data_IF_583891245187
#
_entry.id   IF_583891245187
#
_cell.length_a   1.000
_cell.length_b   1.000
_cell.length_c   1.000
_cell.angle_alpha   90.00
_cell.angle_beta   90.00
_cell.angle_gamma   90.00
#
_symmetry.space_group_name_H-M   'P 1'
#
loop_
_entity.id
_entity.type
_entity.pdbx_description
1 polymer ?
#
# COMPACT_ATOMS: atom_id res chain seq x y z
N UNK A 1 4.00 -22.57 0.88
CA UNK A 1 2.99 -22.61 -0.14
C UNK A 1 2.00 -21.94 -1.10
N UNK A 2 1.39 -20.73 -0.32
CA UNK A 2 0.82 -19.82 -1.75
C UNK A 2 1.83 -18.94 -1.76
N UNK A 3 2.89 -18.45 -0.86
CA UNK A 3 4.17 -17.34 -1.58
C UNK A 3 5.34 -18.41 -2.24
N UNK A 4 5.13 -19.53 -1.96
CA UNK A 4 5.83 -20.58 -2.94
C UNK A 4 5.22 -20.73 -4.76
N UNK A 5 4.19 -20.62 -4.78
CA UNK A 5 3.35 -20.36 -5.76
C UNK A 5 3.44 -19.18 -6.86
N UNK A 6 3.27 -18.10 -6.00
CA UNK A 6 3.59 -16.76 -6.34
C UNK A 6 5.13 -16.61 -6.95
N UNK A 7 6.09 -17.17 -6.07
CA UNK A 7 7.64 -17.67 -6.23
C UNK A 7 7.78 -18.47 -7.23
N UNK A 8 6.72 -19.65 -7.61
CA UNK A 8 7.18 -20.68 -8.15
C UNK A 8 6.59 -19.80 -9.89
N UNK A 9 5.77 -19.01 -9.58
CA UNK A 9 4.92 -18.25 -10.71
C UNK A 9 6.15 -17.17 -11.38
N UNK A 10 6.58 -16.59 -10.69
CA UNK A 10 7.67 -15.53 -10.86
C UNK A 10 8.44 -16.34 -10.97
N UNK A 11 8.93 -17.51 -11.16
CA UNK A 11 10.09 -18.37 -11.49
C UNK A 11 10.05 -19.13 -12.75
N UNK A 12 8.76 -19.33 -12.80
CA UNK A 12 7.93 -20.33 -14.27
C UNK A 12 7.86 -19.13 -15.35
N UNK A 13 7.84 -17.98 -15.16
CA UNK A 13 7.90 -16.93 -16.42
C UNK A 13 8.91 -16.60 -16.87
N UNK A 14 10.10 -16.73 -16.14
CA UNK A 14 11.91 -16.28 -16.51
C UNK A 14 12.59 -17.28 -17.58
N UNK A 15 11.81 -18.21 -17.93
CA UNK A 15 12.46 -19.59 -18.55
C UNK A 15 11.85 -19.15 -19.96
N UNK A 16 11.34 -17.71 -20.56
CA UNK A 16 11.16 -17.23 -21.54
C UNK A 16 12.17 -16.55 -22.23
N UNK A 17 13.22 -16.13 -21.60
CA UNK A 17 14.38 -15.79 -21.94
C UNK A 17 14.72 -14.64 -22.93
N UNK A 18 14.56 -13.70 -22.25
CA UNK A 18 15.25 -12.22 -22.60
C UNK A 18 15.44 -11.15 -21.92
N UNK A 19 16.61 -11.15 -21.06
CA UNK A 19 16.89 -9.65 -21.01
C UNK A 19 18.43 -10.18 -20.72
N UNK A 20 19.49 -9.64 -21.57
CA UNK A 20 21.09 -9.30 -21.22
C UNK A 20 21.33 -8.39 -20.57
N UNK A 21 22.03 -8.03 -20.20
CA UNK A 21 23.44 -6.95 -19.41
C UNK A 21 22.94 -5.20 -19.24
N UNK A 22 23.89 -4.93 -18.26
CA UNK A 22 25.21 -4.76 -17.74
C UNK A 22 25.25 -3.82 -16.16
N UNK A 23 25.68 -3.90 -15.58
CA UNK A 23 26.88 -3.31 -15.10
C UNK A 23 27.32 -2.78 -14.82
N UNK A 24 27.54 -2.04 -13.19
CA UNK A 24 27.88 -0.83 -12.88
C UNK A 24 28.00 -0.79 -11.31
N UNK A 25 29.22 -0.79 -10.87
CA UNK A 25 29.75 -0.83 -9.25
C UNK A 25 29.38 0.74 -8.65
N UNK A 26 29.31 1.15 -7.54
CA UNK A 26 30.10 2.12 -6.72
C UNK A 26 29.67 1.84 -5.31
N UNK A 27 31.00 2.18 -4.70
CA UNK A 27 31.38 2.17 -3.12
C UNK A 27 30.96 3.04 -2.09
N UNK A 28 30.95 2.37 -0.99
CA UNK A 28 31.63 2.78 0.55
C UNK A 28 31.68 4.89 0.60
N UNK A 29 30.87 4.58 1.56
CA UNK A 29 31.54 5.32 3.17
C UNK A 29 30.74 5.90 4.43
N UNK A 30 31.31 5.15 5.36
CA UNK A 30 31.23 5.34 6.48
C UNK A 30 31.37 6.92 7.12
N UNK A 31 30.66 7.29 8.20
CA UNK A 31 31.11 7.90 9.51
C UNK A 31 30.37 7.34 10.62
N UNK A 32 30.57 7.50 12.10
CA UNK A 32 30.78 7.21 12.91
C UNK A 32 31.46 8.33 14.13
N UNK A 33 30.67 8.47 15.39
CA UNK A 33 31.12 8.93 16.77
C UNK A 33 30.43 10.36 17.06
N UNK A 34 29.78 9.65 18.53
CA UNK A 34 30.19 9.93 19.82
C UNK A 34 29.32 11.63 20.39
N UNK A 35 29.38 12.08 21.43
CA UNK A 35 28.88 11.53 22.77
C UNK A 35 28.43 13.24 23.93
N UNK A 36 28.26 12.86 24.94
CA UNK A 36 27.81 13.89 26.17
C UNK A 36 27.12 15.10 26.01
N UNK A 37 26.44 15.48 26.98
CA UNK A 37 25.81 15.61 27.94
C UNK A 37 25.20 16.37 28.74
N UNK A 38 24.57 16.13 29.58
CA UNK A 38 24.11 17.39 31.42
C UNK A 38 22.59 18.08 31.21
N UNK A 39 21.80 17.35 31.66
CA UNK A 39 21.01 17.99 33.13
C UNK A 39 19.84 19.25 33.00
N UNK A 40 19.08 19.07 33.08
CA UNK A 40 17.83 20.20 33.60
C UNK A 40 17.73 20.70 34.93
N UNK A 41 16.60 21.78 35.70
CA UNK A 41 14.83 21.70 35.09
C UNK A 41 14.04 22.46 35.36
N UNK A 42 12.77 22.34 35.03
CA UNK A 42 11.94 22.82 36.04
C UNK A 42 10.24 22.59 34.94
N UNK A 43 9.28 22.40 35.89
CA UNK A 43 8.22 21.69 35.91
C UNK A 43 7.29 22.69 34.92
N UNK A 44 6.75 21.54 33.34
CA UNK A 44 5.16 21.98 33.25
C UNK A 44 5.05 20.75 32.82
N UNK A 45 3.58 20.29 33.66
CA UNK A 45 3.03 19.39 33.56
C UNK A 45 2.24 18.92 32.16
N UNK A 46 2.60 18.72 30.85
CA UNK A 46 2.34 18.59 29.77
C UNK A 46 2.28 16.49 29.74
N UNK A 47 0.94 16.42 29.81
CA UNK A 47 0.24 14.97 29.32
C UNK A 47 0.85 13.72 28.99
N UNK A 48 1.62 13.04 29.48
CA UNK A 48 3.03 11.76 29.16
C UNK A 48 1.78 11.27 27.81
N UNK A 49 1.81 10.79 26.85
CA UNK A 49 2.13 9.92 26.02
C UNK A 49 1.08 9.48 25.81
N UNK A 50 0.19 9.43 25.11
CA UNK A 50 -0.64 8.16 24.32
C UNK A 50 0.19 7.96 23.00
N UNK A 51 0.73 6.84 23.59
CA UNK A 51 1.86 5.62 23.12
C UNK A 51 1.28 5.52 21.81
N UNK A 52 1.78 5.64 20.64
CA UNK A 52 1.88 5.45 19.11
C UNK A 52 0.94 4.28 19.31
N UNK A 53 -0.51 4.29 19.66
CA UNK A 53 -1.28 2.80 18.64
C UNK A 53 -0.39 2.60 17.47
N UNK A 54 0.19 1.42 17.64
CA UNK A 54 1.04 0.52 16.84
C UNK A 54 -0.92 0.54 15.71
N UNK A 55 -0.28 0.63 13.93
CA UNK A 55 -0.69 0.25 13.00
C UNK A 55 -1.89 -1.23 13.14
N UNK A 56 -2.84 -1.53 12.98
CA UNK A 56 -3.96 -2.27 13.60
C UNK A 56 -4.55 -2.94 11.95
N UNK A 57 -5.03 -4.31 11.96
CA UNK A 57 -5.99 -4.73 10.93
C UNK A 57 -7.36 -4.42 11.67
N UNK A 58 -8.03 -4.15 10.49
CA UNK A 58 -9.88 -4.50 10.89
C UNK A 58 -10.41 -2.66 10.68
N UNK A 59 -11.04 -2.50 11.09
CA UNK A 59 -11.81 -0.99 11.28
C UNK A 59 -10.95 -0.03 12.07
N UNK A 60 -10.50 0.66 11.57
CA UNK A 60 -10.00 1.98 12.35
C UNK A 60 -11.31 2.29 13.45
N UNK A 61 -11.05 2.61 14.74
CA UNK A 61 -11.82 2.57 15.90
C UNK A 61 -11.94 4.43 15.64
N UNK A 62 -13.61 3.98 15.81
CA UNK A 62 -14.38 5.80 15.33
C UNK A 62 -14.54 6.29 14.04
N UNK A 63 -14.56 5.35 13.33
CA UNK A 63 -14.31 5.76 11.44
C UNK A 63 -15.48 4.09 10.81
N UNK A 64 -16.51 5.23 10.84
CA UNK A 64 -17.19 4.08 10.13
C UNK A 64 -16.83 4.01 8.85
N UNK A 65 -17.28 2.87 7.70
CA UNK A 65 -17.41 2.53 6.63
C UNK A 65 -18.32 3.73 5.97
N UNK A 66 -17.88 4.24 4.78
CA UNK A 66 -18.64 5.68 3.89
C UNK A 66 -17.62 7.12 4.29
N UNK A 67 -17.23 6.88 6.13
CA UNK A 67 -16.67 8.27 6.53
C UNK A 67 -15.58 9.21 4.86
N UNK A 68 -15.77 10.17 5.30
CA UNK A 68 -15.02 11.26 4.00
C UNK A 68 -14.49 11.90 4.77
N UNK A 69 -13.26 12.31 4.23
CA UNK A 69 -11.92 12.81 4.73
C UNK A 69 -11.19 13.85 3.48
N UNK A 70 -11.30 15.46 3.73
CA UNK A 70 -10.95 16.16 2.88
C UNK A 70 -9.64 16.03 2.57
N UNK A 71 -8.64 15.33 2.98
CA UNK A 71 -7.05 15.23 2.25
C UNK A 71 -6.64 13.83 3.05
N UNK A 72 -5.30 13.32 2.53
CA UNK A 72 -4.48 12.36 2.97
C UNK A 72 -3.93 12.62 4.39
N UNK A 73 -4.10 13.39 4.75
CA UNK A 73 -3.31 14.28 5.71
C UNK A 73 -4.74 13.98 6.92
N UNK A 74 -6.38 13.91 6.85
CA UNK A 74 -7.21 13.98 7.42
C UNK A 74 -7.07 12.37 7.84
N UNK A 75 -6.43 11.24 6.15
CA UNK A 75 -6.86 10.04 6.50
C UNK A 75 -5.58 9.51 7.43
N UNK A 76 -4.87 10.23 7.97
CA UNK A 76 -3.11 9.74 8.89
C UNK A 76 -3.96 10.39 9.85
N UNK A 77 -4.53 10.98 10.22
CA UNK A 77 -4.61 11.94 11.46
C UNK A 77 -5.97 11.11 12.51
N UNK A 78 -6.91 10.37 11.37
CA UNK A 78 -7.71 9.38 12.00
C UNK A 78 -7.57 7.92 11.84
N UNK A 79 -6.02 7.97 11.47
CA UNK A 79 -5.27 6.78 11.62
C UNK A 79 -6.01 5.43 10.53
N UNK A 80 -6.77 5.51 9.55
CA UNK A 80 -7.49 5.03 8.69
C UNK A 80 -6.23 4.45 7.57
N UNK A 81 -5.56 5.22 7.30
CA UNK A 81 -4.20 5.30 6.43
C UNK A 81 -2.87 6.37 6.85
N UNK A 82 -1.87 5.20 7.73
CA UNK A 82 -0.98 6.38 8.67
C UNK A 82 0.16 6.66 7.16
N UNK A 83 0.51 7.12 6.06
CA UNK A 83 0.89 7.38 5.08
C UNK A 83 0.25 8.80 4.07
N UNK A 84 0.87 10.52 4.30
CA UNK A 84 0.36 10.95 3.40
C UNK A 84 0.46 10.62 1.82
N UNK A 85 1.71 10.19 1.72
CA UNK A 85 2.09 9.90 0.13
C UNK A 85 2.07 8.49 -0.50
N UNK A 86 2.23 7.43 0.18
CA UNK A 86 2.21 6.49 -0.27
C UNK A 86 0.75 5.36 0.00
N UNK A 87 0.35 4.71 -1.71
CA UNK A 87 -0.20 4.51 -1.89
C UNK A 87 -0.80 3.17 -1.15
N UNK A 88 0.40 1.96 -0.60
CA UNK A 88 0.26 1.11 0.44
C UNK A 88 0.73 1.44 1.81
N UNK A 89 0.32 0.85 3.06
CA UNK A 89 0.74 1.19 4.51
C UNK A 89 0.53 -0.17 5.02
N UNK A 90 1.76 -0.83 5.57
CA UNK A 90 2.00 -1.96 5.87
C UNK A 90 3.53 -2.39 6.27
N UNK A 91 3.56 -3.96 7.08
CA UNK A 91 5.00 -3.97 7.34
C UNK A 91 5.07 -5.88 6.27
N UNK A 92 6.09 -5.66 5.87
CA UNK A 92 6.87 -7.11 4.72
C UNK A 92 6.44 -8.42 5.99
N UNK A 93 6.59 -8.79 7.35
CA UNK A 93 6.78 -9.12 7.90
C UNK A 93 4.93 -10.03 8.41
N UNK A 94 4.33 -8.77 8.81
CA UNK A 94 3.09 -9.03 9.13
C UNK A 94 1.86 -8.77 7.79
N UNK A 95 1.88 -8.24 7.00
CA UNK A 95 1.40 -7.89 6.18
C UNK A 95 0.43 -5.93 5.79
N UNK A 96 -0.09 -5.53 5.43
CA UNK A 96 -0.67 -4.65 4.52
C UNK A 96 -1.63 -4.36 5.19
N UNK A 97 -1.72 -3.14 5.96
CA UNK A 97 -2.89 -2.52 6.48
C UNK A 97 -4.03 -1.78 5.95
N UNK A 98 -3.62 -0.93 5.27
CA UNK A 98 -4.56 -0.03 4.42
C UNK A 98 -3.79 0.21 3.10
N UNK A 99 -5.09 0.65 1.48
CA UNK A 99 -4.72 1.33 0.43
C UNK A 99 -5.45 2.27 0.03
N UNK A 100 -4.73 2.82 -0.56
CA UNK A 100 -4.91 4.37 -1.27
C UNK A 100 -5.31 3.68 -2.75
N UNK A 101 -7.22 4.14 -2.92
CA UNK A 101 -7.14 4.00 -4.62
C UNK A 101 -7.31 5.43 -5.12
N UNK A 102 -6.88 6.13 -5.89
CA UNK A 102 -7.18 7.49 -6.17
C UNK A 102 -6.30 7.53 -7.31
N UNK A 103 -6.20 7.04 -8.57
CA UNK A 103 -5.83 7.30 -9.92
C UNK A 103 -4.58 7.37 -9.98
N UNK A 104 -3.29 7.00 -9.19
CA UNK A 104 -1.74 6.43 -9.12
C UNK A 104 -1.07 5.96 -10.35
N UNK A 105 -2.07 5.08 -10.69
CA UNK A 105 -1.30 4.19 -11.77
C UNK A 105 -2.46 4.08 -12.64
N UNK A 106 -1.99 4.04 -14.08
CA UNK A 106 -3.00 3.76 -15.21
C UNK A 106 -3.28 2.54 -15.32
N UNK A 107 -2.94 1.59 -14.65
CA UNK A 107 -2.80 -0.13 -14.75
C UNK A 107 -4.30 -0.16 -13.94
N UNK A 108 -4.48 0.95 -12.62
CA UNK A 108 -5.75 0.31 -12.05
C UNK A 108 -6.97 0.03 -13.08
N UNK A 109 -7.66 -0.58 -11.65
CA UNK A 109 -9.04 -1.22 -12.46
C UNK A 109 -9.68 -1.51 -11.01
N UNK A 110 -11.12 -0.32 -10.98
CA UNK A 110 -11.65 -0.20 -9.58
C UNK A 110 -13.52 -0.53 -10.07
N UNK A 111 -13.85 -1.67 -9.76
CA UNK A 111 -15.40 -2.29 -10.26
C UNK A 111 -16.15 -2.54 -8.74
N UNK A 112 -15.49 -1.80 -7.81
CA UNK A 112 -16.39 -1.26 -6.49
C UNK A 112 -15.99 -2.30 -5.42
N UNK A 113 -16.94 -3.40 -5.43
CA UNK A 113 -16.23 -4.51 -4.33
C UNK A 113 -15.32 -5.65 -4.97
N UNK A 114 -15.11 -5.21 -6.24
CA UNK A 114 -13.55 -6.00 -6.96
C UNK A 114 -12.37 -4.66 -7.36
N UNK A 115 -11.46 -4.53 -6.92
CA UNK A 115 -10.36 -4.00 -7.06
C UNK A 115 -9.08 -4.82 -7.83
N UNK A 116 -8.49 -4.57 -9.14
CA UNK A 116 -7.34 -5.01 -9.58
C UNK A 116 -6.03 -3.92 -9.20
N UNK A 117 -5.75 -3.80 -8.56
CA UNK A 117 -4.50 -3.19 -7.33
C UNK A 117 -3.15 -3.48 -8.19
N UNK A 118 -2.69 -1.83 -8.40
CA UNK A 118 -1.05 -1.90 -8.96
C UNK A 118 -0.18 -1.70 -7.58
N UNK A 119 1.02 -2.30 -8.00
CA UNK A 119 2.23 -2.25 -6.67
C UNK A 119 2.79 -0.94 -7.19
N UNK A 120 3.69 -0.81 -5.80
CA UNK A 120 4.10 0.53 -6.24
C UNK A 120 5.32 -0.13 -6.48
N UNK A 121 6.14 1.15 -6.97
CA UNK A 121 7.60 1.37 -8.04
C UNK A 121 7.23 1.55 -9.13
N UNK A 122 8.65 1.59 -9.88
CA UNK A 122 8.36 1.94 -11.12
C UNK A 122 8.51 2.93 -11.80
N UNK A 123 8.30 4.37 -11.24
CA UNK A 123 8.29 5.40 -11.58
C UNK A 123 9.24 6.53 -10.25
N UNK A 124 9.32 7.65 -11.13
CA UNK A 124 10.41 8.48 -10.59
C UNK A 124 9.57 9.21 -9.00
N UNK A 125 8.66 9.42 -9.22
CA UNK A 125 7.79 9.80 -8.26
C UNK A 125 7.14 9.05 -7.31
N UNK A 126 7.07 9.49 -5.87
CA UNK A 126 6.82 8.90 -4.51
C UNK A 126 5.76 8.87 -4.62
N UNK A 127 4.69 9.49 -5.60
CA UNK A 127 3.11 9.62 -5.21
C UNK A 127 2.52 8.47 -6.13
N UNK A 128 3.13 8.15 -7.26
CA UNK A 128 2.39 6.93 -8.30
C UNK A 128 1.59 8.78 -8.79
N UNK A 129 1.84 9.06 -9.54
CA UNK A 129 1.19 9.76 -10.98
C UNK A 129 1.41 9.91 -12.55
N UNK A 130 2.61 9.46 -12.66
CA UNK A 130 3.13 9.61 -14.25
C UNK A 130 3.32 7.99 -14.20
N UNK A 131 3.54 8.01 -15.60
CA UNK A 131 3.67 6.52 -16.22
C UNK A 131 4.84 5.91 -15.71
N UNK A 132 4.92 4.33 -15.60
CA UNK A 132 5.59 4.01 -15.75
C UNK A 132 7.04 3.87 -16.18
N UNK A 133 8.07 3.92 -15.91
CA UNK A 133 9.37 3.84 -16.68
C UNK A 133 10.73 2.80 -16.37
N UNK A 134 10.07 1.69 -15.20
CA UNK A 134 10.96 0.65 -15.12
C UNK A 134 10.02 -0.49 -14.07
N UNK A 135 10.26 -1.68 -14.54
CA UNK A 135 9.85 -3.33 -13.92
C UNK A 135 9.54 -2.57 -12.60
N UNK A 136 8.50 -3.26 -11.77
CA UNK A 136 8.08 -3.35 -10.33
C UNK A 136 8.75 -4.57 -10.08
N UNK A 137 8.84 -4.90 -9.12
CA UNK A 137 9.28 -5.95 -8.23
C UNK A 137 8.03 -6.47 -6.91
N UNK A 138 8.37 -7.68 -6.46
CA UNK A 138 7.75 -8.24 -5.09
C UNK A 138 8.21 -8.09 -4.18
N UNK A 139 9.56 -7.33 -4.31
CA UNK A 139 11.03 -7.42 -3.20
C UNK A 139 10.72 -5.74 -2.88
N UNK A 140 10.44 -5.21 -3.49
CA UNK A 140 9.50 -3.61 -3.14
C UNK A 140 8.45 -3.93 -1.90
N UNK A 141 9.20 -3.37 -1.06
CA UNK A 141 8.69 -3.48 0.34
C UNK A 141 6.97 -3.14 0.66
N UNK A 142 6.82 -1.82 0.17
CA UNK A 142 5.29 -2.41 -0.09
C UNK A 142 4.15 -3.25 -0.78
N UNK A 143 5.10 -3.85 -1.99
CA UNK A 143 4.38 -4.59 -2.88
C UNK A 143 4.62 -6.13 -1.88
N UNK A 144 5.58 -6.41 -0.71
CA UNK A 144 6.12 -7.51 -0.28
C UNK A 144 5.10 -7.79 0.80
N UNK A 145 4.51 -6.11 1.53
CA UNK A 145 3.58 -6.26 2.47
C UNK A 145 2.50 -6.71 2.32
N UNK A 146 1.86 -6.03 1.03
CA UNK A 146 0.81 -6.47 0.84
C UNK A 146 0.36 -8.12 -0.14
N UNK A 147 1.23 -8.50 -0.84
CA UNK A 147 1.44 -9.63 -0.88
C UNK A 147 1.18 -10.56 0.52
N UNK A 148 2.40 -10.48 1.49
CA UNK A 148 2.07 -11.41 2.54
C UNK A 148 0.44 -10.97 3.33
N UNK A 149 -0.48 -10.56 2.47
CA UNK A 149 -2.02 -10.48 3.24
C UNK A 149 -2.04 -11.83 2.71
N UNK A 150 -2.02 -12.26 1.61
CA UNK A 150 -2.21 -13.83 1.22
C UNK A 150 -2.15 -15.07 1.84
N UNK A 151 -0.64 -14.75 2.50
CA UNK A 151 -0.76 -15.85 3.62
C UNK A 151 -1.29 -15.58 5.01
N UNK A 152 -1.43 -14.01 5.12
CA UNK A 152 -1.76 -13.80 6.83
C UNK A 152 -3.55 -13.67 6.94
N UNK A 153 -4.13 -13.55 5.60
CA UNK A 153 -5.17 -13.54 5.20
C UNK A 153 -5.77 -12.35 6.38
N UNK A 154 -4.85 -11.99 6.56
CA UNK A 154 -5.36 -10.32 7.68
C UNK A 154 -6.18 -9.33 6.55
N UNK A 155 -7.48 -8.75 6.96
CA UNK A 155 -7.88 -7.45 5.71
C UNK A 155 -7.22 -6.19 5.82
N UNK A 156 -7.42 -5.92 4.25
CA UNK A 156 -6.81 -4.32 3.91
C UNK A 156 -7.97 -3.37 4.31
N UNK A 157 -7.60 -2.99 4.88
CA UNK A 157 -8.92 -0.73 4.55
C UNK A 157 -8.57 -0.63 3.37
N UNK A 158 -9.72 0.09 2.53
CA UNK A 158 -9.48 0.67 1.67
C UNK A 158 -10.01 1.35 1.64
N UNK A 159 -9.32 2.80 0.58
CA UNK A 159 -9.88 4.46 0.74
C UNK A 159 -9.38 4.74 -0.68
N UNK A 160 -10.74 5.36 -0.98
CA UNK A 160 -10.72 5.92 -2.41
C UNK A 160 -10.90 7.17 -2.38
N UNK A 161 -9.87 7.81 -3.08
CA UNK A 161 -10.17 9.41 -3.53
C UNK A 161 -10.69 9.73 -4.06
N UNK A 162 -11.65 11.09 -4.87
CA UNK A 162 -12.42 11.68 -5.39
C UNK A 162 -12.16 11.93 -6.81
N UNK A 163 -10.55 11.57 -7.25
CA UNK A 163 -10.03 11.57 -8.61
C UNK A 163 -10.63 10.60 -9.61
N UNK A 164 -10.93 10.90 -10.76
CA UNK A 164 -12.04 10.31 -11.86
C UNK A 164 -12.31 8.96 -11.08
N UNK A 165 -13.10 8.85 -9.85
CA UNK A 165 -13.16 7.67 -9.60
C UNK A 165 -14.67 7.22 -9.74
N UNK A 166 -15.28 6.64 -9.97
CA UNK A 166 -17.19 6.04 -10.20
C UNK A 166 -17.05 5.24 -9.01
N UNK A 167 -16.46 4.93 -8.45
CA UNK A 167 -16.82 4.18 -6.95
C UNK A 167 -16.16 5.35 -5.58
N UNK A 168 -15.31 6.51 -5.53
CA UNK A 168 -14.83 7.33 -4.92
C UNK A 168 -16.02 8.13 -4.42
N UNK A 169 -15.36 8.62 -3.09
CA UNK A 169 -16.54 10.04 -3.14
C UNK A 169 -16.68 11.07 -4.12
N UNK A 170 -17.41 12.54 -4.04
CA UNK A 170 -17.54 13.48 -4.82
C UNK A 170 -16.26 14.31 -4.34
N UNK A 171 -15.87 14.61 -3.48
CA UNK A 171 -14.48 14.77 -2.63
C UNK A 171 -14.09 14.50 -1.73
N UNK A 172 -12.58 14.63 -1.89
CA UNK A 172 -11.60 13.98 -0.90
C UNK A 172 -11.40 12.76 -0.76
N UNK A 173 -11.53 12.28 0.18
CA UNK A 173 -11.51 10.90 0.47
C UNK A 173 -12.14 9.72 1.34
N UNK A 174 -12.04 8.88 0.94
CA UNK A 174 -13.82 7.96 1.56
C UNK A 174 -13.21 6.34 2.08
N UNK A 175 -13.09 5.93 3.39
CA UNK A 175 -12.68 4.83 3.93
C UNK A 175 -14.21 3.87 3.07
N UNK A 176 -13.93 2.53 2.51
CA UNK A 176 -14.85 1.89 1.79
C UNK A 176 -14.55 0.71 2.31
N UNK A 177 -14.08 0.29 3.70
CA UNK A 177 -14.08 -0.94 4.29
C UNK A 177 -13.08 -2.21 4.15
N UNK A 178 -13.09 -3.04 4.42
CA UNK A 178 -12.26 -3.99 4.47
C UNK A 178 -12.42 -5.13 3.25
N UNK A 179 -10.90 -5.19 2.48
CA UNK A 179 -11.14 -6.01 1.45
C UNK A 179 -9.83 -7.34 2.09
N UNK A 180 -10.19 -8.40 1.32
CA UNK A 180 -9.33 -9.62 1.07
C UNK A 180 -8.29 -9.45 -0.17
N UNK A 181 -7.08 -9.48 -0.06
CA UNK A 181 -5.95 -9.79 -1.48
C UNK A 181 -6.58 -11.36 -1.63
N UNK A 182 -6.68 -11.87 -3.02
CA UNK A 182 -7.09 -13.16 -3.37
C UNK A 182 -6.08 -14.01 -4.03
N UNK A 183 -5.80 -14.61 -3.22
CA UNK A 183 -4.69 -15.52 -2.75
C UNK A 183 -3.97 -16.31 -4.07
N UNK A 184 -4.91 -16.19 -5.17
CA UNK A 184 -4.57 -16.80 -6.43
C UNK A 184 -4.37 -15.69 -7.96
N UNK A 185 -4.68 -14.27 -7.57
CA UNK A 185 -4.75 -13.42 -8.41
C UNK A 185 -3.84 -12.00 -7.84
N UNK A 186 -2.53 -12.36 -7.60
CA UNK A 186 -1.76 -11.61 -7.22
C UNK A 186 -0.93 -12.19 -8.17
N UNK A 187 0.31 -11.28 -8.59
CA UNK A 187 1.09 -12.08 -9.74
C UNK A 187 1.86 -10.47 -10.77
N UNK A 188 2.69 -10.96 -11.56
CA UNK A 188 3.42 -9.94 -12.28
C UNK A 188 2.43 -10.13 -13.72
N UNK A 189 2.45 -8.86 -14.42
CA UNK A 189 1.54 -8.44 -15.48
C UNK A 189 2.05 -7.41 -16.61
N UNK A 190 2.22 -7.30 -17.85
CA UNK A 190 2.54 -6.77 -18.62
C UNK A 190 1.87 -4.94 -18.27
N UNK A 191 1.91 -4.01 -17.96
CA UNK A 191 1.35 -2.99 -17.76
C UNK A 191 0.99 -2.07 -18.80
N UNK A 192 0.30 -1.01 -18.80
CA UNK A 192 -0.01 -0.08 -20.20
C UNK A 192 0.84 0.10 -20.91
N UNK A 193 2.22 0.88 -20.00
CA UNK A 193 3.95 1.19 -20.46
C UNK A 193 4.76 0.26 -20.78
N UNK A 194 4.21 -1.04 -20.84
CA UNK A 194 4.85 -1.54 -21.63
C UNK A 194 5.82 -2.12 -20.68
N UNK A 195 6.03 -1.96 -19.02
CA UNK A 195 6.97 -2.40 -17.99
C UNK A 195 6.12 -3.79 -17.33
N UNK A 196 6.78 -4.29 -16.56
CA UNK A 196 6.32 -5.36 -15.67
C UNK A 196 5.60 -4.56 -14.53
N UNK A 197 4.01 -4.92 -14.12
CA UNK A 197 3.83 -4.25 -13.04
C UNK A 197 3.62 -5.61 -11.81
N UNK A 198 3.66 -5.28 -10.32
CA UNK A 198 2.84 -6.18 -9.26
C UNK A 198 1.18 -5.99 -9.20
N UNK A 199 0.74 -6.65 -9.74
CA UNK A 199 -1.03 -7.02 -9.92
C UNK A 199 -1.80 -7.50 -8.72
N UNK A 200 -2.35 -7.15 -7.73
CA UNK A 200 -3.51 -7.56 -6.85
C UNK A 200 -4.88 -7.81 -6.90
N UNK A 201 -5.14 -8.91 -7.03
CA UNK A 201 -6.94 -8.90 -7.32
C UNK A 201 -7.05 -8.25 -5.33
N UNK A 202 -8.37 -7.78 -5.20
CA UNK A 202 -8.90 -7.55 -3.66
C UNK A 202 -9.90 -7.76 -3.86
N UNK A 203 -10.80 -8.33 -3.07
CA UNK A 203 -12.50 -8.73 -2.96
C UNK A 203 -12.53 -7.98 -1.44
N UNK A 204 -13.73 -7.23 -1.84
CA UNK A 204 -14.82 -6.58 -0.51
C UNK A 204 -15.06 -8.09 0.65
N UNK A 205 -14.98 -7.51 1.58
CA UNK A 205 -15.36 -8.46 2.87
C UNK A 205 -17.22 -8.15 2.95
N UNK A 206 -18.03 -9.04 3.00
CA UNK A 206 -18.94 -9.14 3.14
C UNK A 206 -19.31 -8.45 4.44
N UNK A 207 -20.83 -8.32 4.50
CA UNK A 207 -21.82 -7.93 6.06
C UNK A 207 -20.90 -6.16 6.27
N UNK A 208 -20.61 -5.57 5.57
CA UNK A 208 -20.43 -4.13 5.38
C UNK A 208 -21.25 -3.11 4.70
N UNK A 209 -21.78 -1.96 4.94
CA UNK A 209 -23.02 -1.27 3.81
C UNK A 209 -22.56 -1.32 2.57
N UNK A 210 -23.12 -1.56 1.40
CA UNK A 210 -23.38 -1.93 0.54
C UNK A 210 -22.37 -0.42 0.07
N UNK A 211 -21.08 -0.75 -1.20
CA UNK A 211 -20.55 0.50 -1.68
C UNK A 211 -21.43 1.66 -2.36
N UNK A 212 -23.02 0.93 -3.16
CA UNK A 212 -23.44 1.77 -4.01
C UNK A 212 -24.47 2.64 -2.91
N UNK A 213 -24.46 2.41 -1.33
CA UNK A 213 -25.03 2.95 -0.56
C UNK A 213 -24.40 3.99 0.10
N UNK A 214 -23.16 3.79 -0.15
CA UNK A 214 -21.82 5.35 0.22
C UNK A 214 -21.65 6.58 -0.50
#
# INVERSE_FOLDING_TARGET
>A
MAMERLRAQIMQQDQSGVYRTNGGTNAASSNSLTSTGLVSPTNATFGSTEASAKDHYGHPDGCPVGQVFDSRKACYDAKVHRATMKGIVGNVFEGAYSIVVNEGYEDDIDEGDVIWYTGAGGQDNRGGSEPQKSDQSFDHPSNRALARNIDTRHPVRVIRGSKDSKWGPVQGYRYDGLYDVVSNQAGYVKGISGYQICRFKLQRRPGQIPLKDL
#
